data_IF_827756677578
#
_entry.id   IF_827756677578
#
_cell.length_a   1.000
_cell.length_b   1.000
_cell.length_c   1.000
_cell.angle_alpha   90.00
_cell.angle_beta   90.00
_cell.angle_gamma   90.00
#
_symmetry.space_group_name_H-M   'P 1'
#
loop_
_entity.id
_entity.type
_entity.pdbx_description
1 polymer ?
#
# COMPACT_ATOMS: atom_id res chain seq x y z
N UNK A 1 15.63 -20.44 -2.81
CA UNK A 1 14.83 -20.98 -1.19
C UNK A 1 14.61 -19.93 -0.55
N UNK A 2 13.24 -19.79 -0.82
CA UNK A 2 12.67 -18.35 0.29
C UNK A 2 12.95 -18.59 1.80
N UNK A 3 13.56 -18.02 2.38
CA UNK A 3 13.38 -18.05 3.53
C UNK A 3 11.79 -17.74 4.26
N UNK A 4 11.06 -18.85 4.73
CA UNK A 4 9.95 -18.21 5.83
C UNK A 4 11.08 -18.44 7.07
N UNK A 5 11.28 -17.35 6.77
CA UNK A 5 11.53 -16.58 8.22
C UNK A 5 10.30 -16.95 9.28
N UNK A 6 10.38 -16.96 10.85
CA UNK A 6 9.50 -17.50 11.39
C UNK A 6 8.62 -16.20 11.44
N UNK A 7 7.35 -16.24 11.13
CA UNK A 7 6.20 -14.96 11.17
C UNK A 7 5.69 -14.99 12.53
N UNK A 8 6.09 -13.98 13.54
CA UNK A 8 5.64 -14.03 14.99
C UNK A 8 4.68 -13.98 15.09
N UNK A 9 4.33 -12.81 14.01
CA UNK A 9 2.57 -12.08 14.38
C UNK A 9 1.90 -11.59 13.05
N UNK A 10 0.47 -11.46 12.72
CA UNK A 10 -0.17 -10.60 12.08
C UNK A 10 -0.37 -8.95 12.45
N UNK A 11 -0.71 -7.95 11.78
CA UNK A 11 -0.91 -6.99 12.26
C UNK A 11 -1.68 -6.49 11.45
N UNK A 12 -3.11 -5.85 11.39
CA UNK A 12 -3.72 -4.95 10.57
C UNK A 12 -4.20 -3.55 11.38
N UNK A 13 -5.07 -3.44 10.52
CA UNK A 13 -5.76 -1.81 10.51
C UNK A 13 -7.01 -2.06 10.32
N UNK A 14 -7.67 -2.25 11.40
CA UNK A 14 -9.40 -2.01 11.40
C UNK A 14 -9.94 -0.39 11.25
N UNK A 15 -9.78 -0.15 9.84
CA UNK A 15 -10.57 1.34 9.80
C UNK A 15 -11.89 1.64 10.27
N UNK A 16 -12.90 0.68 10.42
CA UNK A 16 -14.31 1.01 10.43
C UNK A 16 -14.07 0.73 12.39
N UNK A 17 -13.08 0.18 12.67
CA UNK A 17 -12.88 0.06 14.36
C UNK A 17 -12.33 0.88 15.27
N UNK A 18 -11.89 1.80 14.11
CA UNK A 18 -10.66 2.65 14.73
C UNK A 18 -9.53 2.31 15.07
N UNK A 19 -8.95 0.70 15.61
CA UNK A 19 -7.92 0.36 16.13
C UNK A 19 -6.94 -0.34 14.92
N UNK A 20 -6.04 -0.61 15.78
CA UNK A 20 -4.74 -1.96 15.23
C UNK A 20 -4.99 -3.26 15.55
N UNK A 21 -4.69 -4.24 14.96
CA UNK A 21 -5.30 -5.64 15.60
C UNK A 21 -3.90 -6.45 15.91
N UNK A 22 -3.60 -6.96 16.24
CA UNK A 22 -2.61 -7.99 16.57
C UNK A 22 -3.37 -9.50 16.21
N UNK A 23 -3.13 -10.09 15.38
CA UNK A 23 -3.69 -11.72 15.02
C UNK A 23 -2.52 -12.58 15.17
N UNK A 24 -3.16 -13.70 15.76
CA UNK A 24 -2.34 -14.71 15.67
C UNK A 24 -2.06 -15.70 14.26
N UNK A 25 -0.97 -15.91 13.74
CA UNK A 25 -0.65 -16.30 12.22
C UNK A 25 -1.13 -17.63 11.68
N UNK A 26 -1.66 -18.17 12.98
CA UNK A 26 -1.45 -19.68 12.91
C UNK A 26 -3.73 -19.73 12.54
N UNK A 27 -3.94 -19.24 13.44
CA UNK A 27 -5.52 -19.32 13.73
C UNK A 27 -6.28 -18.70 13.28
N UNK A 28 -5.07 -17.44 13.51
CA UNK A 28 -6.00 -15.92 13.00
C UNK A 28 -6.81 -15.03 14.02
N UNK A 29 -6.98 -15.46 15.30
CA UNK A 29 -7.54 -14.66 16.23
C UNK A 29 -7.17 -13.51 16.68
N UNK A 30 -7.83 -12.95 16.69
CA UNK A 30 -7.01 -11.55 17.43
C UNK A 30 -7.06 -11.31 18.77
N UNK A 31 -5.92 -11.65 18.89
CA UNK A 31 -4.80 -11.83 20.03
C UNK A 31 -4.76 -10.25 21.28
N UNK A 32 -5.02 -9.13 20.31
CA UNK A 32 -4.62 -7.81 20.95
C UNK A 32 -5.49 -7.18 20.08
N UNK A 33 -5.41 -5.66 20.62
CA UNK A 33 -5.97 -4.23 19.64
C UNK A 33 -5.63 -3.09 20.87
N UNK A 34 -5.06 -2.37 19.76
CA UNK A 34 -4.74 -1.08 20.32
C UNK A 34 -5.93 -0.31 19.49
N UNK A 35 -6.43 0.46 20.63
CA UNK A 35 -7.30 1.45 20.60
C UNK A 35 -7.18 3.03 20.62
N UNK A 36 -8.33 3.66 20.33
CA UNK A 36 -8.15 5.13 20.38
C UNK A 36 -7.58 5.59 19.40
N UNK A 37 -7.03 5.19 17.64
CA UNK A 37 -7.19 5.68 16.71
C UNK A 37 -8.68 6.78 16.47
N UNK A 38 -8.09 7.49 15.34
CA UNK A 38 -8.92 8.29 14.74
C UNK A 38 -10.19 7.30 14.05
N UNK A 39 -11.14 7.36 13.36
CA UNK A 39 -11.79 6.81 12.52
C UNK A 39 -10.87 7.42 11.21
N UNK A 40 -10.88 6.43 10.32
CA UNK A 40 -10.30 6.59 8.45
C UNK A 40 -8.43 6.17 8.88
N UNK A 41 -8.18 5.73 10.38
CA UNK A 41 -6.85 5.34 9.93
C UNK A 41 -6.69 3.94 8.90
N UNK A 42 -5.34 3.76 8.06
CA UNK A 42 -5.95 2.96 7.11
C UNK A 42 -4.67 2.41 6.32
N UNK A 43 -3.20 2.86 6.12
CA UNK A 43 -2.24 2.57 5.95
C UNK A 43 -1.29 1.98 6.77
N UNK A 44 -0.24 1.11 6.46
CA UNK A 44 0.59 0.43 7.34
C UNK A 44 1.48 0.11 6.93
N UNK A 45 2.91 0.38 7.00
CA UNK A 45 4.55 0.11 7.04
C UNK A 45 4.64 -1.13 8.42
N UNK A 46 5.39 -2.16 8.02
CA UNK A 46 5.94 -3.27 9.05
C UNK A 46 7.37 -3.14 8.54
N UNK A 47 8.14 -2.61 9.88
CA UNK A 47 9.66 -2.91 9.70
C UNK A 47 10.04 -3.96 10.92
N UNK A 48 10.41 -4.98 10.04
CA UNK A 48 10.55 -6.69 10.63
C UNK A 48 11.99 -5.95 11.71
N UNK A 49 13.12 -5.70 11.16
CA UNK A 49 14.34 -5.68 11.30
C UNK A 49 14.44 -4.87 13.08
N UNK A 50 13.52 -3.68 13.52
CA UNK A 50 13.59 -2.59 14.17
C UNK A 50 12.62 -3.53 15.23
N UNK A 51 10.97 -4.34 14.58
CA UNK A 51 10.31 -5.11 15.85
C UNK A 51 9.09 -3.79 15.70
N UNK A 52 8.87 -2.89 14.37
CA UNK A 52 8.14 -1.74 14.69
C UNK A 52 7.28 -1.69 13.50
N UNK A 53 6.15 -1.05 13.93
CA UNK A 53 5.35 -0.60 12.75
C UNK A 53 4.73 0.51 12.66
N UNK A 54 4.13 1.21 11.59
CA UNK A 54 4.09 2.99 12.12
C UNK A 54 2.64 3.05 10.50
N UNK A 55 1.92 3.80 11.28
CA UNK A 55 0.47 3.80 10.90
C UNK A 55 0.23 5.54 10.98
N UNK A 56 0.03 5.98 9.85
CA UNK A 56 -0.26 7.39 9.22
C UNK A 56 -1.61 8.01 9.59
N UNK A 57 -2.13 9.16 10.28
CA UNK A 57 -3.41 9.60 10.46
C UNK A 57 -3.60 10.22 9.36
N UNK A 58 -4.27 9.76 8.39
CA UNK A 58 -4.78 10.76 7.30
C UNK A 58 -5.52 12.09 7.66
N UNK A 59 -6.22 11.64 8.78
CA UNK A 59 -7.30 13.22 8.76
C UNK A 59 -8.95 11.97 8.92
N UNK A 60 -10.07 13.02 8.80
CA UNK A 60 -10.99 12.53 8.92
C UNK A 60 -11.91 12.21 7.56
N UNK A 61 -11.35 12.13 6.72
CA UNK A 61 -11.92 12.59 5.12
C UNK A 61 -11.68 11.42 4.37
N UNK A 62 -11.87 11.19 2.72
CA UNK A 62 -10.69 10.20 1.78
C UNK A 62 -10.24 10.80 1.11
N UNK A 63 -8.93 10.51 0.01
CA UNK A 63 -8.46 11.62 -0.76
C UNK A 63 -9.64 12.28 -1.36
N UNK A 64 -8.90 13.62 -1.75
CA UNK A 64 -9.43 15.01 -2.24
C UNK A 64 -10.65 15.54 -1.22
N UNK A 65 -11.11 14.54 -0.42
CA UNK A 65 -12.16 15.15 0.47
C UNK A 65 -11.84 15.17 2.04
N UNK A 66 -10.42 15.48 2.46
CA UNK A 66 -9.87 15.39 4.18
C UNK A 66 -10.59 17.18 4.58
N UNK A 67 -11.23 17.63 5.35
CA UNK A 67 -11.62 18.69 5.48
C UNK A 67 -10.89 19.03 6.87
N UNK A 68 -10.23 17.83 7.62
CA UNK A 68 -9.58 18.02 8.95
C UNK A 68 -8.59 16.89 8.93
N UNK A 69 -7.78 17.40 8.01
CA UNK A 69 -6.47 16.40 7.67
C UNK A 69 -5.69 16.15 8.90
N UNK A 70 -5.10 15.02 9.14
CA UNK A 70 -4.15 14.83 10.51
C UNK A 70 -2.91 14.85 9.98
N UNK A 71 -1.53 14.70 10.88
CA UNK A 71 -0.19 15.50 11.08
C UNK A 71 0.46 14.37 11.27
N UNK A 72 0.02 13.17 12.15
CA UNK A 72 0.81 12.20 13.11
C UNK A 72 0.95 10.62 12.50
N UNK A 73 2.37 10.51 12.55
CA UNK A 73 2.99 9.35 12.14
C UNK A 73 2.66 8.44 13.59
N UNK A 74 2.47 7.29 13.99
CA UNK A 74 2.08 6.68 14.86
C UNK A 74 2.87 5.38 14.93
N UNK A 75 3.81 5.27 15.78
CA UNK A 75 5.00 4.71 16.42
C UNK A 75 4.29 3.09 17.31
N UNK A 76 3.95 2.05 16.51
CA UNK A 76 3.75 0.65 17.00
C UNK A 76 4.82 -0.06 17.44
N UNK A 77 5.46 -0.18 18.86
CA UNK A 77 6.00 -1.79 19.13
C UNK A 77 5.73 -3.04 18.89
N UNK A 78 5.60 -3.78 17.72
CA UNK A 78 5.09 -4.90 17.52
C UNK A 78 5.84 -6.16 19.03
N UNK A 79 6.43 -6.13 19.22
CA UNK A 79 6.75 -6.94 20.49
C UNK A 79 6.02 -6.90 21.96
N UNK A 80 5.55 -5.79 22.26
CA UNK A 80 5.13 -5.06 23.37
C UNK A 80 3.51 -4.85 23.14
N UNK A 81 2.88 -4.96 21.78
CA UNK A 81 1.80 -4.47 21.09
C UNK A 81 1.47 -3.39 21.80
N UNK A 82 2.09 -2.35 21.97
CA UNK A 82 1.61 -1.14 22.33
C UNK A 82 1.87 0.42 21.03
N UNK A 83 1.35 1.33 21.18
CA UNK A 83 1.85 2.39 20.83
C UNK A 83 2.63 3.15 21.26
N UNK A 84 3.73 3.35 21.34
CA UNK A 84 5.35 3.46 21.88
C UNK A 84 5.51 5.01 21.55
N UNK A 85 4.62 5.63 20.29
CA UNK A 85 5.22 7.29 20.00
C UNK A 85 4.20 7.69 19.33
N UNK A 86 4.28 8.91 19.48
CA UNK A 86 3.96 9.52 17.99
C UNK A 86 4.54 10.67 17.40
N UNK A 87 4.84 10.46 16.14
CA UNK A 87 5.92 10.97 15.32
C UNK A 87 5.07 11.90 14.73
N UNK A 88 5.11 14.25 14.86
CA UNK A 88 4.30 15.22 14.23
C UNK A 88 5.22 15.64 13.16
N UNK A 89 4.57 15.19 11.82
CA UNK A 89 4.62 15.66 11.01
C UNK A 89 4.43 17.05 10.36
N UNK A 90 3.92 18.55 11.04
CA UNK A 90 3.76 19.62 10.83
C UNK A 90 4.92 20.15 10.24
N UNK A 91 5.14 21.08 9.52
CA UNK A 91 3.99 21.31 9.03
C UNK A 91 3.28 20.76 7.71
N UNK A 92 3.62 19.28 7.48
CA UNK A 92 3.07 18.54 6.63
C UNK A 92 1.48 17.64 7.19
N UNK A 93 0.62 17.77 6.23
CA UNK A 93 -0.26 17.21 6.32
C UNK A 93 -0.93 15.86 5.60
N UNK A 94 -2.13 15.51 6.05
CA UNK A 94 -2.53 13.94 5.48
C UNK A 94 -1.56 13.35 4.70
N UNK A 95 -0.65 12.26 5.88
CA UNK A 95 0.40 11.36 5.52
C UNK A 95 -0.89 10.55 5.21
N UNK A 96 -0.07 9.42 4.05
CA UNK A 96 -1.13 8.66 3.61
C UNK A 96 0.27 7.27 3.43
N UNK A 97 0.49 6.84 1.83
CA UNK A 97 1.32 5.74 1.69
C UNK A 97 2.96 6.16 2.07
N UNK A 98 3.38 5.36 2.82
CA UNK A 98 4.72 5.04 3.24
C UNK A 98 5.51 3.75 2.96
N UNK A 99 6.94 4.27 2.66
CA UNK A 99 7.64 3.04 2.50
C UNK A 99 8.87 3.05 3.22
N UNK A 100 10.13 2.16 3.51
CA UNK A 100 11.61 2.22 4.21
C UNK A 100 12.11 2.21 3.20
N UNK A 101 13.02 3.45 3.05
CA UNK A 101 14.27 3.70 2.17
C UNK A 101 15.35 3.17 2.61
N UNK A 102 15.78 2.73 1.03
CA UNK A 102 17.38 2.46 1.60
C UNK A 102 18.62 2.47 2.32
N UNK A 103 18.18 3.86 2.65
CA UNK A 103 19.05 4.46 3.74
C UNK A 103 18.46 4.27 5.01
N UNK A 104 17.28 3.91 5.18
CA UNK A 104 17.03 3.40 6.63
C UNK A 104 15.64 4.45 6.69
N UNK A 105 15.60 5.70 5.98
CA UNK A 105 14.46 6.47 6.28
C UNK A 105 12.96 6.23 5.96
N UNK A 106 12.07 6.65 6.57
CA UNK A 106 11.26 6.58 6.22
C UNK A 106 10.19 7.57 4.82
N UNK A 107 9.91 7.55 3.61
CA UNK A 107 9.00 8.62 3.05
C UNK A 107 8.01 8.39 2.77
N UNK A 108 7.28 8.78 2.73
CA UNK A 108 5.88 9.10 3.27
C UNK A 108 5.16 10.68 1.99
N UNK A 109 3.79 9.85 1.54
CA UNK A 109 2.83 11.16 0.79
C UNK A 109 2.17 11.79 1.62
N UNK A 110 2.67 13.49 1.89
CA UNK A 110 1.66 14.11 2.16
C UNK A 110 0.94 14.58 1.44
N UNK A 111 -0.36 14.82 1.30
CA UNK A 111 -1.14 15.08 0.04
C UNK A 111 -1.45 16.09 -0.19
N UNK A 112 -2.14 16.63 0.92
CA UNK A 112 -2.29 18.11 0.80
C UNK A 112 -0.97 19.21 0.70
N UNK A 113 0.01 18.54 1.20
CA UNK A 113 0.92 19.81 1.17
C UNK A 113 1.90 19.43 0.29
N UNK A 114 1.45 18.45 -0.70
CA UNK A 114 2.07 17.98 -2.40
C UNK A 114 3.65 18.11 -1.62
N UNK A 115 4.20 17.18 -0.90
CA UNK A 115 5.38 16.92 -0.43
C UNK A 115 5.46 15.30 0.00
N UNK A 116 6.67 14.55 -0.41
CA UNK A 116 6.76 13.61 0.31
C UNK A 116 7.93 13.51 1.45
N UNK A 117 7.40 13.54 2.70
CA UNK A 117 7.92 13.73 3.62
C UNK A 117 9.27 12.62 4.15
N UNK A 118 10.27 13.19 4.93
CA UNK A 118 11.29 11.98 5.01
C UNK A 118 12.12 12.29 6.18
N UNK A 119 11.23 11.03 7.15
CA UNK A 119 11.15 10.63 8.90
C UNK A 119 12.47 9.81 8.89
N UNK A 120 13.55 10.32 10.16
CA UNK A 120 14.37 9.88 10.87
C UNK A 120 13.66 8.76 11.90
N UNK A 121 13.65 7.26 11.52
CA UNK A 121 12.79 6.77 12.70
C UNK A 121 13.70 6.66 14.29
N UNK A 122 15.04 6.93 13.69
CA UNK A 122 16.37 6.79 15.25
C UNK A 122 15.85 8.24 15.99
N UNK A 123 15.12 9.56 15.46
CA UNK A 123 14.80 10.67 16.22
C UNK A 123 13.81 10.73 15.95
N UNK A 124 12.65 10.08 15.68
CA UNK A 124 11.41 10.39 15.44
C UNK A 124 10.97 11.53 15.22
N UNK A 125 10.94 12.06 13.77
CA UNK A 125 11.18 13.52 13.35
C UNK A 125 10.94 13.36 12.17
N UNK A 126 10.34 14.30 11.58
CA UNK A 126 10.55 14.66 9.76
C UNK A 126 12.02 15.22 10.02
N UNK A 127 12.69 14.96 9.02
CA UNK A 127 14.30 15.61 8.63
C UNK A 127 13.88 16.65 7.20
N UNK A 128 13.24 16.23 6.25
CA UNK A 128 13.29 16.62 4.99
C UNK A 128 11.98 16.46 4.68
N UNK A 129 11.70 17.14 3.35
CA UNK A 129 10.72 16.69 2.31
C UNK A 129 10.91 17.16 1.35
N UNK A 130 10.51 16.42 0.37
CA UNK A 130 11.15 16.37 -1.36
C UNK A 130 9.25 17.08 -2.09
N UNK A 131 9.50 18.15 -2.95
CA UNK A 131 8.28 18.38 -3.77
C UNK A 131 7.76 16.78 -4.67
N UNK A 132 6.84 17.07 -3.93
CA UNK A 132 5.63 15.82 -5.36
C UNK A 132 5.48 16.40 -6.85
N UNK A 133 5.35 17.36 -6.55
CA UNK A 133 5.13 18.33 -7.95
C UNK A 133 3.00 18.21 -8.28
N UNK A 134 2.57 17.43 -7.30
CA UNK A 134 1.33 17.18 -6.93
C UNK A 134 0.55 17.39 -5.73
N UNK A 135 -0.71 18.05 -5.23
CA UNK A 135 -1.34 17.58 -4.03
C UNK A 135 -2.20 16.76 -4.39
N UNK A 136 -2.13 16.12 -4.93
CA UNK A 136 -3.44 14.30 -5.29
C UNK A 136 -2.10 13.16 -5.22
N UNK A 137 -0.62 13.47 -4.54
CA UNK A 137 -0.01 12.71 -4.54
C UNK A 137 -0.55 11.50 -3.44
N UNK A 138 -0.53 10.48 -3.95
CA UNK A 138 -1.71 9.54 -2.59
C UNK A 138 -0.48 8.43 -2.42
N UNK A 139 -0.39 6.93 -3.29
CA UNK A 139 0.40 6.63 -3.16
C UNK A 139 1.85 6.38 -3.71
N UNK A 140 3.06 5.96 -3.18
CA UNK A 140 4.66 5.60 -3.73
C UNK A 140 4.97 4.85 -3.17
N UNK A 141 6.00 4.32 -4.24
CA UNK A 141 6.81 3.23 -4.34
C UNK A 141 8.07 3.96 -4.10
N UNK A 142 9.03 2.85 -4.09
CA UNK A 142 10.60 3.04 -4.30
C UNK A 142 11.28 1.90 -4.79
N UNK A 143 12.09 2.52 -6.31
CA UNK A 143 12.44 1.65 -7.13
C UNK A 143 13.55 0.51 -5.94
N UNK A 144 13.42 -1.15 -7.03
CA UNK A 144 14.57 -2.07 -6.42
C UNK A 144 16.09 -1.61 -6.05
N UNK A 145 16.23 -0.59 -6.66
CA UNK A 145 18.24 -0.46 -6.96
C UNK A 145 17.80 1.00 -6.01
N UNK A 146 16.89 1.40 -5.47
CA UNK A 146 17.08 2.77 -4.63
C UNK A 146 17.44 4.17 -5.09
N UNK A 147 17.36 4.04 -6.21
CA UNK A 147 18.07 5.71 -7.28
C UNK A 147 16.40 6.18 -7.43
N UNK A 148 15.16 5.71 -7.25
CA UNK A 148 13.99 6.76 -7.94
C UNK A 148 13.08 6.33 -6.99
N UNK A 149 11.89 7.36 -6.65
CA UNK A 149 10.92 7.17 -6.08
C UNK A 149 9.96 7.49 -7.01
N UNK A 150 8.29 6.64 -7.09
CA UNK A 150 7.20 7.33 -7.76
C UNK A 150 6.10 7.41 -6.72
N UNK A 151 5.52 8.62 -7.39
CA UNK A 151 4.23 8.94 -6.74
C UNK A 151 2.83 8.76 -8.12
N UNK A 152 2.07 7.84 -7.59
CA UNK A 152 0.53 8.05 -8.72
C UNK A 152 0.05 9.46 -7.84
N UNK A 153 -0.08 9.88 -8.91
CA UNK A 153 -1.21 11.62 -8.25
C UNK A 153 -2.49 11.19 -9.09
N UNK A 154 -3.50 10.51 -7.91
CA UNK A 154 -4.83 10.20 -8.58
C UNK A 154 -5.18 10.78 -9.82
N UNK A 155 -6.16 12.34 -9.47
CA UNK A 155 -6.87 12.99 -10.69
C UNK A 155 -6.19 13.69 -11.02
N UNK A 156 -4.66 14.09 -11.40
CA UNK A 156 -3.83 14.78 -12.00
C UNK A 156 -3.31 14.15 -13.23
N UNK A 157 -3.94 12.42 -13.25
CA UNK A 157 -3.51 11.33 -14.44
C UNK A 157 -1.94 11.66 -14.74
N UNK A 158 -1.30 11.05 -13.29
CA UNK A 158 -0.07 11.20 -13.89
C UNK A 158 1.12 10.74 -12.87
N UNK A 159 2.12 10.27 -12.71
CA UNK A 159 3.20 9.31 -12.04
C UNK A 159 4.64 10.35 -11.75
N UNK A 160 4.41 10.70 -10.40
CA UNK A 160 6.22 11.72 -10.11
C UNK A 160 6.85 11.14 -10.32
N UNK A 161 8.42 11.34 -10.55
CA UNK A 161 9.78 10.50 -10.76
C UNK A 161 10.38 11.78 -9.79
N UNK A 162 10.74 11.37 -8.77
CA UNK A 162 11.80 11.79 -7.90
C UNK A 162 13.08 10.83 -8.03
N UNK A 163 14.55 11.76 -7.81
CA UNK A 163 15.75 11.52 -7.58
C UNK A 163 15.66 10.90 -6.21
N UNK A 164 15.66 10.08 -5.86
CA UNK A 164 15.37 9.59 -4.26
C UNK A 164 16.82 10.03 -3.59
N UNK A 165 17.77 9.66 -3.65
CA UNK A 165 19.35 9.71 -3.12
C UNK A 165 19.38 12.06 -3.27
N UNK A 166 18.95 12.40 -4.47
CA UNK A 166 19.29 13.90 -4.40
C UNK A 166 18.22 14.55 -4.42
N UNK A 167 16.86 14.11 -3.11
CA UNK A 167 15.87 14.36 -2.96
C UNK A 167 15.07 15.32 -3.64
N UNK A 168 15.08 15.01 -5.23
CA UNK A 168 14.42 16.12 -6.13
C UNK A 168 13.33 15.40 -7.16
N UNK A 169 12.78 16.30 -7.34
CA UNK A 169 11.06 16.01 -8.17
C UNK A 169 12.08 16.26 -9.83
N UNK A 170 12.05 15.13 -10.53
CA UNK A 170 12.86 14.96 -11.91
C UNK A 170 11.72 15.56 -13.03
N UNK A 171 10.44 15.21 -13.04
CA UNK A 171 9.24 15.68 -13.64
C UNK A 171 8.19 14.61 -13.78
N UNK A 172 7.08 14.40 -14.52
CA UNK A 172 6.00 13.62 -14.30
C UNK A 172 6.20 12.94 -15.92
N UNK A 173 4.85 11.77 -15.97
CA UNK A 173 4.49 10.66 -16.57
C UNK A 173 2.86 10.90 -16.56
N UNK A 174 2.43 11.31 -17.70
CA UNK A 174 1.06 11.57 -17.89
C UNK A 174 0.62 10.21 -18.05
N UNK A 175 -0.62 10.00 -18.02
CA UNK A 175 -1.25 9.06 -17.81
C UNK A 175 -2.78 9.40 -19.04
N UNK A 176 -3.53 8.53 -19.50
CA UNK A 176 -4.70 9.03 -19.63
C UNK A 176 -6.09 8.77 -18.87
N UNK A 177 -5.77 8.39 -17.55
CA UNK A 177 -7.31 8.62 -16.70
C UNK A 177 -6.88 8.53 -15.25
N UNK A 178 -7.42 9.23 -14.24
CA UNK A 178 -7.16 9.14 -13.16
C UNK A 178 -6.53 7.89 -12.40
N UNK A 179 -6.10 7.64 -11.37
CA UNK A 179 -5.25 6.86 -11.24
C UNK A 179 -5.54 6.07 -9.48
N UNK A 180 -5.46 4.68 -8.90
CA UNK A 180 -5.68 4.59 -8.05
C UNK A 180 -4.40 3.57 -7.21
N UNK A 181 -3.87 3.18 -7.96
CA UNK A 181 -2.60 2.21 -7.16
C UNK A 181 -1.23 2.25 -8.49
N UNK A 182 -0.48 1.85 -7.40
CA UNK A 182 0.86 1.59 -7.86
C UNK A 182 1.57 0.87 -7.97
N UNK A 183 2.72 -0.25 -8.38
CA UNK A 183 3.86 -1.11 -8.00
C UNK A 183 4.69 -1.22 -9.53
N UNK A 184 5.90 -1.48 -8.90
CA UNK A 184 7.29 -2.13 -9.37
C UNK A 184 7.65 -3.13 -9.80
N UNK A 185 8.06 -3.69 -10.83
CA UNK A 185 8.60 -4.81 -11.12
C UNK A 185 9.85 -4.79 -10.28
N UNK A 186 9.86 -6.37 -9.90
CA UNK A 186 11.39 -6.78 -9.13
C UNK A 186 12.42 -6.07 -9.95
N UNK A 187 12.78 -6.23 -11.01
CA UNK A 187 13.73 -5.60 -12.08
C UNK A 187 13.74 -4.67 -11.93
N UNK A 188 12.76 -3.17 -11.68
CA UNK A 188 12.45 -1.95 -11.48
C UNK A 188 12.15 -1.65 -13.27
N UNK A 189 12.20 -2.15 -14.34
CA UNK A 189 11.90 -1.92 -15.18
C UNK A 189 10.07 -1.07 -15.90
N UNK A 190 9.11 -1.94 -15.12
CA UNK A 190 7.95 -2.04 -15.55
C UNK A 190 7.55 -1.56 -14.44
N UNK A 191 6.80 -0.16 -14.03
CA UNK A 191 5.65 0.09 -13.28
C UNK A 191 4.19 -0.09 -13.88
N UNK A 192 3.36 -0.74 -12.92
CA UNK A 192 1.71 -0.60 -13.01
C UNK A 192 1.46 0.19 -12.42
N UNK A 193 0.64 1.31 -12.74
CA UNK A 193 -0.36 2.07 -12.54
C UNK A 193 -1.52 1.72 -12.72
N UNK A 194 -3.10 1.43 -11.64
CA UNK A 194 -4.10 1.16 -11.70
C UNK A 194 -4.54 1.99 -12.01
N UNK A 195 -5.96 1.81 -13.29
CA UNK A 195 -6.96 2.91 -14.08
C UNK A 195 -7.71 2.88 -12.58
N UNK A 196 -8.39 4.10 -12.46
CA UNK A 196 -9.59 4.43 -11.35
C UNK A 196 -10.73 4.25 -11.82
N UNK A 197 -10.87 4.60 -13.10
CA UNK A 197 -11.89 4.51 -14.33
C UNK A 197 -12.54 3.68 -14.92
N UNK A 198 -11.32 2.61 -15.72
CA UNK A 198 -11.73 1.39 -16.14
C UNK A 198 -10.96 0.42 -15.63
N UNK A 199 -11.37 -1.17 -15.68
CA UNK A 199 -10.80 -2.01 -15.46
C UNK A 199 -9.48 -2.92 -15.70
N UNK A 200 -8.43 -1.51 -16.11
CA UNK A 200 -7.49 -1.42 -16.79
C UNK A 200 -6.24 -1.01 -15.76
N UNK A 201 -4.77 -1.47 -16.40
CA UNK A 201 -3.91 -1.15 -16.02
C UNK A 201 -3.24 -0.32 -17.09
N UNK A 202 -2.19 0.69 -16.50
CA UNK A 202 -1.03 1.23 -17.50
C UNK A 202 0.26 0.55 -17.23
N UNK A 203 0.82 -0.03 -18.75
CA UNK A 203 2.16 -0.12 -17.84
C UNK A 203 3.42 0.59 -18.54
N UNK A 204 3.95 1.34 -17.39
CA UNK A 204 4.72 2.34 -17.48
C UNK A 204 6.42 1.73 -18.14
N UNK A 205 7.01 1.87 -18.82
CA UNK A 205 8.47 1.89 -19.24
C UNK A 205 9.49 2.97 -18.08
N UNK A 206 9.64 2.16 -17.15
CA UNK A 206 10.32 3.12 -16.26
C UNK A 206 12.18 3.73 -16.56
N UNK A 207 12.51 3.05 -17.96
CA UNK A 207 13.84 3.91 -18.36
C UNK A 207 13.13 4.91 -19.09
N UNK A 208 12.20 4.66 -19.91
CA UNK A 208 11.39 6.06 -20.79
C UNK A 208 10.92 6.92 -20.86
N UNK A 209 10.08 6.63 -19.43
CA UNK A 209 9.32 7.22 -18.82
C UNK A 209 8.26 7.43 -19.66
N UNK A 210 7.49 6.98 -20.17
CA UNK A 210 6.16 6.59 -20.45
C UNK A 210 5.22 5.35 -20.62
N UNK A 211 4.08 5.82 -20.75
CA UNK A 211 2.96 4.37 -20.75
C UNK A 211 3.34 3.70 -22.23
N UNK A 212 3.91 2.64 -21.92
CA UNK A 212 4.07 1.25 -23.05
C UNK A 212 2.81 0.45 -23.49
N UNK A 213 2.31 -0.16 -22.94
CA UNK A 213 0.71 -0.68 -23.07
C UNK A 213 -0.32 -0.53 -22.22
N UNK A 214 -1.94 -0.63 -22.77
CA UNK A 214 -2.64 -0.63 -21.28
C UNK A 214 -2.96 -2.18 -21.68
N UNK A 215 -3.24 -2.81 -20.17
CA UNK A 215 -3.86 -4.18 -19.65
C UNK A 215 -5.05 -3.64 -19.72
N UNK A 216 -6.33 -4.62 -20.22
CA UNK A 216 -7.95 -4.98 -19.75
C UNK A 216 -7.63 -6.37 -18.61
N UNK A 217 -8.56 -5.62 -17.41
CA UNK A 217 -8.47 -6.83 -16.24
C UNK A 217 -9.79 -8.04 -17.38
N UNK A 218 -9.38 -9.05 -16.85
CA UNK A 218 -10.05 -10.23 -17.63
C UNK A 218 -11.35 -10.77 -16.42
N UNK A 219 -12.19 -10.78 -16.59
CA UNK A 219 -13.36 -10.97 -15.86
C UNK A 219 -13.54 -10.05 -14.23
N UNK A 220 -13.23 -8.81 -14.70
CA UNK A 220 -13.20 -7.98 -13.89
C UNK A 220 -14.33 -6.37 -14.60
N UNK A 221 -15.46 -6.37 -14.18
CA UNK A 221 -16.50 -4.97 -14.86
C UNK A 221 -15.96 -3.98 -13.92
N UNK A 222 -15.48 -3.64 -13.07
CA UNK A 222 -14.67 -2.11 -12.88
C UNK A 222 -13.98 -2.27 -12.45
N UNK A 223 -13.59 -0.83 -12.45
CA UNK A 223 -12.27 -0.52 -11.73
C UNK A 223 -11.31 -0.80 -11.37
N UNK A 224 -9.98 -1.13 -10.84
CA UNK A 224 -9.07 -1.27 -9.86
C UNK A 224 -8.50 -0.76 -8.55
N UNK A 225 -7.97 -1.06 -7.87
CA UNK A 225 -7.51 0.01 -6.50
C UNK A 225 -6.13 -0.35 -6.09
N UNK A 226 -5.93 -1.51 -6.25
CA UNK A 226 -4.56 -1.88 -5.49
C UNK A 226 -3.16 -3.02 -6.54
N UNK A 227 -2.24 -2.72 -7.12
CA UNK A 227 -1.06 -3.74 -7.54
C UNK A 227 -0.29 -3.75 -6.27
N UNK A 228 0.42 -5.17 -6.50
CA UNK A 228 1.37 -5.72 -5.87
C UNK A 228 1.93 -6.73 -6.69
N UNK A 229 3.43 -6.95 -6.69
CA UNK A 229 4.24 -8.06 -7.24
C UNK A 229 4.55 -8.89 -5.86
N UNK A 230 4.46 -10.23 -6.26
CA UNK A 230 4.90 -11.35 -5.70
C UNK A 230 5.78 -11.63 -5.12
N UNK A 231 6.76 -11.50 -3.75
CA UNK A 231 8.37 -11.08 -3.85
C UNK A 231 8.78 -12.05 -4.81
N UNK A 232 8.62 -12.98 -5.39
CA UNK A 232 9.48 -13.91 -6.02
C UNK A 232 9.36 -13.75 -7.67
N UNK A 233 8.00 -12.78 -8.03
CA UNK A 233 7.89 -12.15 -9.33
C UNK A 233 6.95 -13.76 -9.95
N UNK A 234 6.32 -14.38 -9.77
CA UNK A 234 5.84 -15.23 -9.65
C UNK A 234 4.23 -14.72 -10.33
N UNK A 235 3.64 -13.95 -9.55
CA UNK A 235 2.51 -13.23 -10.02
C UNK A 235 2.00 -11.56 -9.78
N UNK A 236 1.76 -10.97 -10.32
CA UNK A 236 0.91 -9.56 -10.40
C UNK A 236 -0.65 -10.26 -9.21
N UNK A 237 -1.23 -9.38 -8.17
CA UNK A 237 -1.97 -9.18 -7.73
C UNK A 237 -2.90 -7.22 -7.85
N UNK A 238 -4.22 -8.15 -8.28
CA UNK A 238 -4.73 -6.35 -8.20
C UNK A 238 -5.50 -6.83 -7.61
N UNK A 239 -6.79 -5.85 -7.00
CA UNK A 239 -7.39 -5.83 -6.18
C UNK A 239 -8.78 -4.75 -6.84
N UNK A 240 -9.39 -5.09 -6.43
CA UNK A 240 -11.16 -5.00 -7.34
C UNK A 240 -12.07 -4.55 -7.12
N UNK A 241 -12.19 -3.27 -6.14
CA UNK A 241 -13.14 -3.07 -5.18
C UNK A 241 -14.68 -2.89 -4.86
N UNK A 242 -15.14 -2.22 -6.06
CA UNK A 242 -16.38 -2.31 -6.81
C UNK A 242 -16.84 -3.64 -6.93
N UNK A 243 -15.97 -4.60 -7.73
CA UNK A 243 -16.10 -6.12 -8.24
C UNK A 243 -16.00 -7.12 -6.99
N UNK A 244 -15.04 -7.14 -5.86
CA UNK A 244 -15.16 -7.75 -4.99
C UNK A 244 -14.16 -9.10 -5.07
N UNK A 245 -13.02 -8.40 -5.89
CA UNK A 245 -12.38 -9.84 -6.78
C UNK A 245 -10.95 -9.10 -6.56
N UNK A 246 -9.83 -10.33 -6.52
CA UNK A 246 -8.82 -10.08 -6.71
C UNK A 246 -8.47 -10.93 -8.13
N UNK A 247 -7.49 -10.35 -9.02
CA UNK A 247 -7.04 -10.46 -9.90
C UNK A 247 -5.61 -11.18 -9.77
N UNK A 248 -5.19 -12.16 -10.19
CA UNK A 248 -3.44 -13.07 -9.94
C UNK A 248 -3.49 -12.46 -11.75
N UNK A 249 -2.28 -12.25 -11.80
CA UNK A 249 -1.95 -12.14 -13.34
C UNK A 249 0.10 -12.64 -13.32
N UNK A 250 -0.20 -13.38 -14.24
CA UNK A 250 1.39 -13.93 -14.58
C UNK A 250 2.23 -12.17 -14.89
N UNK A 251 3.60 -12.00 -14.90
CA UNK A 251 4.61 -11.13 -15.02
C UNK A 251 4.45 -10.68 -16.85
N UNK A 252 4.13 -11.82 -17.44
CA UNK A 252 3.98 -11.79 -19.40
C UNK A 252 2.68 -10.96 -19.63
N UNK A 253 1.69 -10.98 -18.53
CA UNK A 253 0.35 -10.38 -18.91
C UNK A 253 -0.81 -11.58 -19.93
N UNK A 254 -0.09 -12.50 -20.25
CA UNK A 254 -0.56 -13.50 -20.70
C UNK A 254 -2.11 -14.35 -20.20
N UNK A 255 -1.89 -14.99 -18.85
CA UNK A 255 -3.03 -15.50 -17.92
C UNK A 255 -3.47 -14.53 -17.14
N UNK A 256 -4.42 -14.30 -16.66
CA UNK A 256 -5.27 -13.73 -16.06
C UNK A 256 -6.21 -14.37 -15.54
N UNK A 257 -6.52 -14.58 -13.97
CA UNK A 257 -7.62 -14.93 -13.30
C UNK A 257 -7.99 -14.29 -11.84
N UNK A 258 -10.07 -14.09 -12.12
CA UNK A 258 -10.12 -13.36 -11.36
C UNK A 258 -10.85 -13.80 -9.99
N UNK A 259 -10.71 -13.58 -8.93
CA UNK A 259 -11.11 -14.47 -7.73
C UNK A 259 -12.15 -13.80 -7.50
N UNK A 260 -13.19 -13.87 -6.57
CA UNK A 260 -14.06 -13.53 -5.48
C UNK A 260 -13.69 -13.55 -4.30
N UNK A 261 -13.61 -12.49 -3.59
CA UNK A 261 -13.14 -12.27 -2.45
C UNK A 261 -14.23 -11.57 -1.23
N UNK A 262 -13.94 -11.11 -0.42
CA UNK A 262 -14.76 -10.41 0.57
C UNK A 262 -15.26 -8.98 -0.02
N UNK A 263 -15.88 -7.89 0.88
CA UNK A 263 -16.52 -6.92 0.28
C UNK A 263 -14.99 -5.88 0.66
N UNK A 264 -15.54 -5.21 -0.72
CA UNK A 264 -14.20 -3.96 -0.87
C UNK A 264 -12.85 -4.33 -0.64
N UNK A 265 -12.09 -4.83 -1.30
CA UNK A 265 -10.96 -5.31 -1.43
C UNK A 265 -10.08 -4.08 -1.16
N UNK A 266 -9.08 -3.51 -0.02
CA UNK A 266 -8.39 -2.82 -0.36
C UNK A 266 -7.01 -2.71 0.07
N UNK A 267 -6.26 -3.72 0.38
CA UNK A 267 -4.95 -4.11 0.46
C UNK A 267 -4.67 -5.39 0.39
N UNK A 268 -3.08 -5.79 0.18
CA UNK A 268 -3.08 -7.07 0.08
C UNK A 268 -1.87 -7.76 0.46
N UNK A 269 -1.02 -8.85 1.53
CA UNK A 269 -0.08 -9.14 1.82
C UNK A 269 0.24 -10.65 1.30
N UNK A 270 1.39 -11.11 0.58
CA UNK A 270 2.35 -12.34 0.49
C UNK A 270 2.89 -12.95 1.96
N UNK A 271 2.60 -14.13 2.05
CA UNK A 271 3.27 -15.18 2.88
C UNK A 271 3.38 -16.14 2.38
N UNK A 272 4.88 -16.49 1.57
CA UNK A 272 5.18 -17.38 1.32
C UNK A 272 3.80 -17.89 -0.57
N UNK A 273 3.27 -19.20 -0.34
CA UNK A 273 2.36 -19.58 -1.27
C UNK A 273 1.23 -18.66 -1.50
N UNK A 274 0.74 -17.77 -0.32
CA UNK A 274 -0.32 -17.55 0.65
C UNK A 274 -0.25 -15.95 -0.24
N UNK A 275 -1.49 -15.73 -0.77
CA UNK A 275 -1.73 -14.11 -0.72
C UNK A 275 -3.33 -13.80 0.60
N UNK A 276 -2.49 -12.82 0.90
CA UNK A 276 -3.96 -12.56 2.18
C UNK A 276 -4.34 -11.07 1.70
N UNK A 277 -5.80 -10.91 1.36
CA UNK A 277 -7.04 -10.05 1.25
C UNK A 277 -7.36 -9.13 2.13
N UNK A 278 -7.32 -8.20 2.48
CA UNK A 278 -8.15 -7.34 3.21
C UNK A 278 -9.03 -6.39 2.52
N UNK A 279 -10.57 -6.93 3.42
CA UNK A 279 -11.69 -6.31 2.78
C UNK A 279 -12.13 -5.43 3.66
N UNK A 280 -12.41 -4.47 3.63
CA UNK A 280 -12.62 -3.35 4.22
C UNK A 280 -13.89 -3.18 4.86
N UNK A 281 -15.08 -3.27 3.46
CA UNK A 281 -16.35 -3.82 3.50
C UNK A 281 -17.07 -4.43 4.68
N UNK A 282 -16.66 -5.94 4.89
CA UNK A 282 -16.90 -6.89 5.75
C UNK A 282 -15.83 -7.41 6.69
N UNK A 283 -15.05 -6.36 6.59
CA UNK A 283 -13.78 -6.64 7.95
C UNK A 283 -13.22 -8.06 7.91
N UNK A 284 -13.60 -8.66 6.53
CA UNK A 284 -13.14 -10.37 6.58
C UNK A 284 -11.01 -10.02 5.92
N UNK A 285 -10.15 -10.99 6.19
CA UNK A 285 -9.15 -10.93 5.13
C UNK A 285 -9.73 -12.09 4.82
N UNK A 286 -9.18 -13.00 3.32
CA UNK A 286 -9.60 -13.46 2.51
C UNK A 286 -8.10 -14.26 2.24
N UNK A 287 -7.49 -15.59 1.78
CA UNK A 287 -6.72 -16.28 1.53
C UNK A 287 -6.87 -16.97 0.21
N UNK A 288 -6.08 -16.60 -0.73
CA UNK A 288 -6.07 -17.40 -1.59
C UNK A 288 -4.69 -17.89 -1.92
N UNK A 289 -4.69 -18.96 -2.13
CA UNK A 289 -3.12 -20.52 -2.76
C UNK A 289 -3.10 -19.80 -4.31
N UNK A 290 -2.29 -18.85 -4.28
CA UNK A 290 -0.98 -18.72 -5.47
C UNK A 290 -0.74 -19.52 -6.50
N UNK A 291 -0.34 -21.03 -6.61
CA UNK A 291 -0.46 -21.54 -7.82
C UNK A 291 -1.94 -22.79 -7.68
N UNK A 292 -2.67 -22.56 -7.42
CA UNK A 292 -3.99 -23.16 -7.55
C UNK A 292 -4.50 -22.01 -7.74
N UNK A 293 -4.88 -20.56 -7.62
CA UNK A 293 -4.94 -19.26 -8.04
C UNK A 293 -6.30 -19.87 -7.57
N UNK A 294 -6.98 -20.13 -6.35
CA UNK A 294 -8.01 -20.72 -5.60
C UNK A 294 -8.70 -19.49 -4.37
N UNK A 295 -9.43 -19.54 -4.29
CA UNK A 295 -9.77 -19.14 -2.64
C UNK A 295 -9.31 -20.17 -1.86
N UNK A 296 -8.42 -20.10 -0.39
CA UNK A 296 -8.95 -21.17 0.75
C UNK A 296 -9.85 -20.82 1.44
N UNK A 297 -9.26 -19.85 2.40
CA UNK A 297 -10.51 -19.97 3.35
C UNK A 297 -10.54 -18.24 3.26
N UNK A 298 -11.43 -17.62 4.71
CA UNK A 298 -11.73 -15.86 4.92
C UNK A 298 -11.97 -16.05 6.72
N UNK A 299 -11.31 -15.32 7.08
CA UNK A 299 -11.55 -15.04 8.76
C UNK A 299 -11.80 -13.52 9.34
N UNK A 300 -12.21 -13.05 10.18
CA UNK A 300 -12.94 -11.73 10.71
C UNK A 300 -11.59 -10.97 11.12
N UNK A 301 -11.09 -9.51 10.55
CA UNK A 301 -9.91 -9.19 11.13
C UNK A 301 -10.73 -7.23 11.10
N UNK A 302 -11.65 -7.43 12.30
CA UNK A 302 -12.36 -6.43 12.76
C UNK A 302 -13.65 -6.05 12.25
N UNK A 303 -14.18 -4.73 12.20
CA UNK A 303 -15.33 -4.29 11.24
C UNK A 303 -14.71 -3.54 9.96
N UNK A 304 -13.73 -3.51 9.72
CA UNK A 304 -13.28 -2.66 8.59
C UNK A 304 -11.70 -2.90 8.32
N UNK A 305 -11.17 -4.04 7.92
CA UNK A 305 -9.62 -4.35 7.39
C UNK A 305 -9.26 -3.67 6.26
N UNK A 306 -8.42 -2.60 6.28
CA UNK A 306 -7.83 -2.40 5.29
C UNK A 306 -6.65 -2.47 4.76
N UNK A 307 -5.68 -2.49 5.48
CA UNK A 307 -4.21 -2.62 5.74
C UNK A 307 -3.76 -3.90 6.65
N UNK A 308 -3.38 -4.97 6.32
CA UNK A 308 -2.35 -6.10 6.79
C UNK A 308 -1.04 -5.88 6.92
N UNK A 309 -0.16 -6.62 7.61
CA UNK A 309 1.62 -6.81 7.88
C UNK A 309 1.48 -8.09 8.70
N UNK A 310 2.39 -9.13 7.86
CA UNK A 310 3.33 -9.85 9.08
C UNK A 310 4.83 -9.01 9.49
N UNK A 311 4.92 -9.76 10.73
CA UNK A 311 6.21 -9.58 11.33
C UNK A 311 6.68 -10.90 12.21
#
# INVERSE_FOLDING_TARGET
MTSTGNVMGMIAVDKMGAEVLFLNPLTYEVETAIKGFPRTVHELLVVRETGTAYVPIFGDGIHGRNPNPGHLLCVIDLKNRVRAADIDLRPYIAPHTLKLGPDGLIYITCENSAVVAVIDRSMNTAVDAIDSGSTNGHRLIIAPDGQRLYTENEEDCSVSIIDLPGRKLLGKISTPRALAGIAISPDGRTIIVVDDVEPTLFLIDAAGRKVDATIRLEGVPEAAQIARYSPDNSVIAITSLKSNTVSLIDPSFRQQVAIKVGDQPMDMAFRGDELFIACQGDGSVHVVEIPGRRSKHHFKAGKGCESLGFF
#
